data_IF_678021708851
#
_entry.id   IF_678021708851
#
_cell.length_a   1.000
_cell.length_b   1.000
_cell.length_c   1.000
_cell.angle_alpha   90.00
_cell.angle_beta   90.00
_cell.angle_gamma   90.00
#
_symmetry.space_group_name_H-M   'P 1'
#
loop_
_entity.id
_entity.type
_entity.pdbx_description
1 polymer ?
#
# COMPACT_ATOMS: atom_id res chain seq x y z
N UNK A 1 17.26 -17.77 -15.38
CA UNK A 1 16.64 -17.69 -13.84
C UNK A 1 16.50 -19.07 -12.72
N UNK A 2 17.22 -18.50 -11.71
CA UNK A 2 17.30 -19.19 -11.05
C UNK A 2 15.98 -19.10 -10.11
N UNK A 3 14.92 -20.58 -9.61
CA UNK A 3 13.76 -19.89 -9.05
C UNK A 3 13.86 -20.39 -7.73
N UNK A 4 14.95 -20.68 -7.47
CA UNK A 4 14.52 -20.93 -5.99
C UNK A 4 15.42 -19.67 -5.16
N UNK A 5 14.57 -19.90 -3.96
CA UNK A 5 15.18 -18.26 -3.14
C UNK A 5 16.20 -18.72 -2.46
N UNK A 6 16.64 -17.59 -1.97
CA UNK A 6 18.28 -17.51 -0.97
C UNK A 6 17.70 -18.53 0.13
N UNK A 7 18.86 -18.98 0.84
CA UNK A 7 18.47 -19.26 1.99
C UNK A 7 18.06 -18.22 3.36
N UNK A 8 18.36 -17.19 3.06
CA UNK A 8 17.87 -15.77 4.08
C UNK A 8 16.54 -15.56 3.36
N UNK A 9 15.75 -15.57 2.39
CA UNK A 9 14.78 -15.33 1.71
C UNK A 9 13.61 -16.36 2.54
N UNK A 10 14.14 -17.90 2.52
CA UNK A 10 13.18 -18.88 3.07
C UNK A 10 13.18 -19.14 4.57
N UNK A 11 14.13 -18.18 5.12
CA UNK A 11 14.12 -18.52 6.51
C UNK A 11 13.38 -17.03 6.73
N UNK A 12 12.86 -15.87 6.46
CA UNK A 12 12.21 -14.73 6.33
C UNK A 12 10.43 -16.03 6.00
N UNK A 13 10.63 -16.38 5.06
CA UNK A 13 9.40 -16.93 4.78
C UNK A 13 8.82 -17.60 6.07
N UNK A 14 9.36 -18.77 6.16
CA UNK A 14 9.39 -19.51 7.36
C UNK A 14 8.66 -18.56 8.60
N UNK A 15 9.59 -17.67 9.14
CA UNK A 15 9.30 -16.84 10.43
C UNK A 15 7.99 -16.29 10.00
N UNK A 16 7.89 -15.65 9.04
CA UNK A 16 6.74 -14.68 8.42
C UNK A 16 5.53 -15.85 8.79
N UNK A 17 5.51 -17.15 7.97
CA UNK A 17 4.36 -18.05 7.91
C UNK A 17 3.90 -18.60 9.18
N UNK A 18 5.41 -18.87 10.11
CA UNK A 18 4.75 -18.78 11.68
C UNK A 18 4.06 -17.81 12.39
N UNK A 19 4.48 -16.64 12.29
CA UNK A 19 3.81 -15.48 12.69
C UNK A 19 2.86 -15.07 12.33
N UNK A 20 2.12 -15.13 10.86
CA UNK A 20 1.17 -15.29 10.69
C UNK A 20 0.26 -15.91 11.29
N UNK A 21 0.11 -17.30 11.25
CA UNK A 21 -0.50 -18.49 11.66
C UNK A 21 -0.87 -18.01 13.79
N UNK A 22 0.11 -17.82 14.55
CA UNK A 22 0.07 -17.51 15.55
C UNK A 22 -0.55 -15.89 16.38
N UNK A 23 0.06 -15.43 15.59
CA UNK A 23 -0.30 -13.95 15.57
C UNK A 23 -1.25 -13.02 14.98
N UNK A 24 -1.31 -13.30 13.39
CA UNK A 24 -2.07 -12.28 12.85
C UNK A 24 -3.01 -12.91 12.56
N UNK A 25 -3.21 -14.03 11.66
CA UNK A 25 -4.95 -14.61 11.35
C UNK A 25 -5.72 -14.87 13.06
N UNK A 26 -5.67 -15.24 13.91
CA UNK A 26 -6.37 -15.04 15.26
C UNK A 26 -6.26 -13.73 15.56
N UNK A 27 -5.98 -12.77 15.34
CA UNK A 27 -5.95 -11.60 15.81
C UNK A 27 -6.57 -10.70 14.51
N UNK A 28 -7.18 -11.20 13.76
CA UNK A 28 -8.17 -10.29 12.84
C UNK A 28 -9.46 -9.38 13.27
N UNK A 29 -9.89 -10.87 13.61
CA UNK A 29 -11.03 -10.60 14.63
C UNK A 29 -11.56 -9.74 15.81
N UNK A 30 -10.27 -9.65 16.55
CA UNK A 30 -9.37 -9.11 17.69
C UNK A 30 -9.78 -7.54 17.06
N UNK A 31 -8.64 -7.17 16.06
CA UNK A 31 -9.01 -5.98 15.27
C UNK A 31 -9.66 -5.16 14.92
N UNK A 32 -10.97 -6.34 14.42
CA UNK A 32 -12.04 -5.92 13.51
C UNK A 32 -13.33 -5.02 15.25
N UNK A 33 -13.22 -5.83 16.08
CA UNK A 33 -14.31 -6.42 17.34
C UNK A 33 -13.47 -4.36 18.15
N UNK A 34 -12.32 -4.43 18.10
CA UNK A 34 -11.64 -3.48 18.82
C UNK A 34 -11.85 -1.93 18.59
N UNK A 35 -12.26 -2.53 16.91
CA UNK A 35 -12.45 -0.99 16.06
C UNK A 35 -13.74 -0.70 16.39
N UNK A 36 -14.56 -1.47 16.56
CA UNK A 36 -15.83 -1.46 16.59
C UNK A 36 -16.37 -1.14 17.78
N UNK A 37 -15.87 -1.41 19.01
CA UNK A 37 -16.33 -1.09 20.19
C UNK A 37 -16.23 0.21 20.74
N UNK A 38 -14.98 0.79 19.70
CA UNK A 38 -14.36 2.31 20.41
C UNK A 38 -15.13 3.25 20.19
N UNK A 39 -15.05 4.47 20.66
CA UNK A 39 -15.70 5.90 20.42
C UNK A 39 -15.55 6.40 18.84
N UNK A 40 -14.60 5.73 18.29
CA UNK A 40 -14.71 6.19 16.59
C UNK A 40 -13.87 5.17 16.57
N UNK A 41 -13.94 5.09 14.82
CA UNK A 41 -13.19 3.94 14.48
C UNK A 41 -11.75 4.76 13.73
N UNK A 42 -11.70 6.03 14.20
CA UNK A 42 -10.12 6.45 13.51
C UNK A 42 -9.77 6.52 14.81
N UNK A 43 -9.10 5.30 15.36
CA UNK A 43 -8.08 5.02 16.69
C UNK A 43 -7.44 4.03 16.16
N UNK A 44 -6.05 4.06 16.78
CA UNK A 44 -5.44 2.28 17.07
C UNK A 44 -5.74 1.64 17.34
N UNK A 45 -6.33 0.43 16.73
CA UNK A 45 -6.44 -0.77 17.91
C UNK A 45 -5.60 -1.56 18.67
N UNK A 46 -5.59 -1.71 20.04
CA UNK A 46 -4.39 -2.04 21.02
C UNK A 46 -3.75 -3.08 20.45
N UNK A 47 -4.56 -4.16 20.09
CA UNK A 47 -3.68 -5.66 19.07
C UNK A 47 -2.76 -4.75 18.34
N UNK A 48 -3.16 -3.88 17.47
CA UNK A 48 -1.88 -3.62 16.29
C UNK A 48 -0.14 -3.33 16.69
N UNK A 49 -0.48 -2.84 18.15
CA UNK A 49 0.74 -2.50 19.19
C UNK A 49 1.41 -3.72 19.22
N UNK A 50 0.78 -4.61 19.77
CA UNK A 50 1.36 -5.96 20.29
C UNK A 50 1.71 -6.40 18.78
N UNK A 51 1.10 -7.10 17.89
CA UNK A 51 1.92 -7.08 16.57
C UNK A 51 2.64 -6.96 16.14
N UNK A 52 3.16 -5.24 16.52
CA UNK A 52 4.35 -4.76 16.33
C UNK A 52 5.12 -4.83 16.77
N UNK A 53 5.17 -5.35 18.06
CA UNK A 53 6.37 -5.44 19.35
C UNK A 53 6.82 -6.94 19.29
N UNK A 54 5.89 -8.08 18.91
CA UNK A 54 6.28 -9.57 18.93
C UNK A 54 6.84 -9.38 17.16
N UNK A 55 6.82 -8.61 16.44
CA UNK A 55 6.90 -8.46 14.97
C UNK A 55 8.57 -8.27 14.91
N UNK A 56 8.57 -7.02 16.20
CA UNK A 56 9.74 -6.78 16.28
C UNK A 56 11.10 -7.34 17.36
N UNK A 57 10.46 -8.20 18.41
CA UNK A 57 10.97 -8.89 19.13
C UNK A 57 11.83 -10.15 18.17
N UNK A 58 11.12 -10.53 17.08
CA UNK A 58 11.59 -11.40 16.04
C UNK A 58 11.96 -10.86 14.81
N UNK A 59 12.63 -9.26 14.56
CA UNK A 59 13.32 -9.44 13.61
C UNK A 59 12.52 -9.23 12.41
N UNK A 60 11.46 -9.56 12.22
CA UNK A 60 10.45 -9.36 11.18
C UNK A 60 9.92 -7.47 10.99
N UNK A 61 10.94 -6.58 11.04
CA UNK A 61 10.51 -5.36 10.75
C UNK A 61 11.35 -4.48 9.65
N UNK A 62 10.85 -4.00 9.15
CA UNK A 62 11.27 -2.77 7.61
C UNK A 62 11.85 -3.23 6.63
N UNK A 63 11.29 -5.09 6.53
CA UNK A 63 11.82 -5.39 5.70
C UNK A 63 11.56 -4.86 4.15
N UNK A 64 10.77 -3.75 3.57
CA UNK A 64 10.55 -3.42 2.49
C UNK A 64 11.74 -2.66 1.76
N UNK A 65 12.87 -1.73 2.51
CA UNK A 65 13.92 -0.66 2.24
C UNK A 65 15.04 -1.41 1.94
N UNK A 66 15.40 -1.68 0.65
CA UNK A 66 16.43 -2.20 -0.34
C UNK A 66 17.53 -0.91 -0.16
N UNK A 67 18.64 -1.44 -0.46
CA UNK A 67 19.66 -0.41 -0.59
C UNK A 67 19.48 0.65 0.75
N UNK A 68 19.24 0.05 1.52
CA UNK A 68 19.75 1.19 2.91
C UNK A 68 20.34 0.34 3.98
N UNK A 69 21.06 0.81 4.82
CA UNK A 69 21.84 0.30 6.38
C UNK A 69 20.70 0.26 7.18
N UNK A 70 19.30 1.08 6.97
CA UNK A 70 17.97 1.26 8.18
C UNK A 70 16.89 0.19 7.88
N UNK A 71 16.78 -0.56 7.11
CA UNK A 71 16.42 -1.73 6.49
C UNK A 71 16.72 -3.08 6.45
N UNK A 72 16.04 -4.17 6.24
CA UNK A 72 16.53 -5.57 6.11
C UNK A 72 17.51 -5.83 5.28
N UNK A 73 18.11 -4.86 4.37
CA UNK A 73 18.95 -5.38 3.29
C UNK A 73 18.80 -6.70 2.72
N UNK A 74 16.99 -6.65 1.81
CA UNK A 74 16.73 -7.59 1.16
C UNK A 74 16.33 -6.99 -0.23
N UNK A 75 16.83 -7.23 -1.36
CA UNK A 75 16.55 -6.97 -2.57
C UNK A 75 14.83 -7.14 -2.98
N UNK A 76 14.64 -6.59 -3.94
CA UNK A 76 13.30 -6.38 -4.21
C UNK A 76 12.66 -8.46 -4.11
N UNK A 77 13.30 -9.11 -5.50
CA UNK A 77 12.91 -10.37 -5.37
C UNK A 77 13.50 -10.97 -4.18
N UNK A 78 14.03 -10.97 -3.35
CA UNK A 78 14.24 -11.71 -1.90
C UNK A 78 13.03 -10.86 -1.00
N UNK A 79 12.37 -9.87 -1.20
CA UNK A 79 11.20 -8.98 -0.77
C UNK A 79 9.78 -9.76 -1.37
N UNK A 80 9.82 -10.09 -2.50
CA UNK A 80 8.77 -10.51 -3.22
C UNK A 80 7.73 -11.97 -2.58
N UNK A 81 8.40 -12.49 -2.04
CA UNK A 81 7.83 -14.09 -1.87
C UNK A 81 7.14 -13.70 -0.51
N UNK A 82 7.95 -12.49 0.63
CA UNK A 82 7.64 -12.22 2.04
C UNK A 82 6.23 -11.18 2.06
N UNK A 83 6.31 -10.27 0.78
CA UNK A 83 5.19 -9.14 0.32
C UNK A 83 4.01 -10.63 0.01
N UNK A 84 4.03 -11.07 -0.69
CA UNK A 84 2.89 -11.89 -0.72
C UNK A 84 2.27 -12.78 0.67
N UNK A 85 3.36 -13.19 1.38
CA UNK A 85 2.73 -13.76 2.57
C UNK A 85 2.13 -12.54 3.48
N UNK A 86 2.57 -11.68 3.59
CA UNK A 86 1.98 -10.66 4.17
C UNK A 86 0.74 -9.80 3.69
N UNK A 87 0.55 -9.93 2.38
CA UNK A 87 -0.29 -9.57 1.50
C UNK A 87 -1.70 -10.73 1.80
N UNK A 88 -1.49 -11.83 2.78
CA UNK A 88 -2.59 -12.79 2.64
C UNK A 88 -3.71 -11.57 3.83
N UNK A 89 -3.48 -10.67 4.79
CA UNK A 89 -3.92 -10.29 5.66
C UNK A 89 -3.94 -8.43 5.27
N UNK A 90 -5.01 -7.89 5.35
CA UNK A 90 -5.36 -6.59 6.01
C UNK A 90 -4.27 -5.76 6.94
N UNK A 91 -4.28 -6.79 7.69
CA UNK A 91 -3.35 -5.91 9.41
C UNK A 91 -1.82 -6.50 9.36
N UNK A 92 -1.53 -7.38 8.68
CA UNK A 92 -0.17 -8.04 8.66
C UNK A 92 0.98 -7.09 8.01
N UNK A 93 0.39 -6.33 7.21
CA UNK A 93 1.68 -5.31 6.75
C UNK A 93 2.08 -4.15 7.27
N UNK A 94 1.29 -3.56 8.17
CA UNK A 94 1.24 -2.78 9.44
C UNK A 94 2.19 -2.97 10.28
N UNK A 95 1.49 -4.72 11.04
CA UNK A 95 2.70 -5.35 11.79
C UNK A 95 3.70 -5.42 11.64
N UNK A 96 4.77 -5.51 10.59
CA UNK A 96 5.64 -5.56 10.42
C UNK A 96 6.39 -4.27 9.36
N UNK A 97 5.56 -3.18 9.62
CA UNK A 97 6.04 -1.71 9.36
C UNK A 97 6.14 -1.95 7.60
N UNK A 98 5.40 -2.54 6.95
CA UNK A 98 5.53 -3.05 5.59
C UNK A 98 4.41 -2.18 5.02
N UNK A 99 3.33 -1.45 5.61
CA UNK A 99 2.63 -0.83 5.29
C UNK A 99 2.02 0.24 4.26
N UNK A 100 1.41 0.66 3.08
CA UNK A 100 1.29 1.80 2.15
C UNK A 100 0.23 2.40 3.09
N UNK A 101 0.35 3.86 3.08
CA UNK A 101 1.47 4.59 2.62
C UNK A 101 2.95 4.77 2.82
N UNK A 102 3.19 4.31 3.95
CA UNK A 102 4.57 4.93 4.54
C UNK A 102 5.78 4.07 3.97
N UNK A 103 5.86 3.27 3.61
CA UNK A 103 6.88 2.11 3.19
C UNK A 103 7.33 3.65 1.67
N UNK A 104 6.87 3.95 0.48
CA UNK A 104 6.78 4.63 -0.21
C UNK A 104 7.00 6.00 0.21
N UNK A 105 6.74 6.54 1.22
CA UNK A 105 7.07 7.81 1.95
C UNK A 105 8.25 7.49 2.64
N UNK A 106 8.79 6.79 3.02
CA UNK A 106 10.03 6.45 3.83
C UNK A 106 10.90 6.03 2.87
N UNK A 107 11.02 5.53 2.07
CA UNK A 107 11.70 5.22 0.53
C UNK A 107 11.82 6.74 -0.09
N UNK A 108 11.01 7.11 -0.11
CA UNK A 108 11.16 9.08 -0.67
C UNK A 108 12.34 9.70 0.28
N UNK A 109 11.78 9.91 1.73
CA UNK A 109 12.82 10.64 2.85
C UNK A 109 13.85 10.10 2.52
N UNK A 110 14.06 8.60 2.61
CA UNK A 110 15.85 8.29 2.41
C UNK A 110 16.26 8.66 1.60
N UNK A 111 15.93 8.74 -0.07
CA UNK A 111 16.26 8.85 -0.48
C UNK A 111 16.82 10.49 -1.70
N UNK A 112 15.75 11.34 -1.08
CA UNK A 112 15.74 12.61 -1.30
C UNK A 112 15.40 13.40 -0.16
N UNK A 113 15.40 12.93 0.82
CA UNK A 113 15.67 13.79 2.67
C UNK A 113 17.07 14.48 2.70
N UNK A 114 16.96 15.53 3.29
CA UNK A 114 17.97 16.03 4.02
C UNK A 114 18.20 15.63 5.55
N UNK A 115 19.75 15.25 5.99
CA UNK A 115 19.68 14.77 7.02
C UNK A 115 18.99 14.87 8.67
N UNK A 116 18.75 16.14 8.10
CA UNK A 116 17.68 16.59 9.50
C UNK A 116 16.10 16.36 9.10
N UNK A 117 15.87 16.39 7.71
CA UNK A 117 14.46 15.40 7.52
C UNK A 117 14.49 14.23 7.70
N UNK A 118 15.53 13.55 7.65
CA UNK A 118 15.83 12.16 7.76
C UNK A 118 15.84 12.03 9.75
N UNK A 119 16.10 13.04 10.01
CA UNK A 119 16.12 12.57 11.30
C UNK A 119 14.79 13.05 12.49
N UNK A 120 14.08 13.98 11.83
CA UNK A 120 13.21 14.33 11.91
C UNK A 120 12.09 13.84 11.68
N UNK A 121 11.28 12.59 10.30
CA UNK A 121 10.27 12.09 10.02
C UNK A 121 10.69 10.77 9.32
N UNK A 122 11.43 10.35 9.01
CA UNK A 122 12.74 8.84 9.02
C UNK A 122 12.93 8.33 9.77
N UNK A 123 13.63 8.60 10.73
CA UNK A 123 13.70 8.02 11.87
C UNK A 123 12.23 7.31 13.04
N UNK A 124 11.22 8.77 13.07
CA UNK A 124 10.03 7.89 13.92
C UNK A 124 9.08 7.03 12.97
N UNK A 125 8.97 7.31 11.69
CA UNK A 125 8.20 6.57 10.49
C UNK A 125 8.94 4.84 10.91
N UNK A 126 10.34 4.47 11.02
CA UNK A 126 10.73 3.91 10.85
C UNK A 126 10.83 3.00 11.88
N UNK A 127 10.74 3.61 13.22
CA UNK A 127 10.32 2.91 14.58
C UNK A 127 9.06 2.96 14.43
N UNK A 128 8.14 3.17 13.61
CA UNK A 128 6.73 2.85 13.80
C UNK A 128 5.79 3.91 14.77
N UNK A 129 6.30 5.08 14.85
CA UNK A 129 6.07 5.55 16.25
C UNK A 129 4.78 6.69 15.56
N UNK A 130 5.05 7.21 14.35
CA UNK A 130 4.46 7.56 13.58
C UNK A 130 4.28 7.40 12.30
N UNK A 131 2.92 7.63 11.78
CA UNK A 131 1.84 7.55 10.53
C UNK A 131 2.32 9.12 9.64
N UNK A 132 2.40 8.25 8.08
CA UNK A 132 2.38 9.48 6.95
C UNK A 132 1.09 9.56 6.19
N UNK A 133 1.23 10.12 5.10
CA UNK A 133 0.26 10.47 4.39
C UNK A 133 1.14 10.98 2.87
N UNK A 134 0.75 10.58 1.53
CA UNK A 134 0.80 10.74 0.22
C UNK A 134 -0.26 12.19 -0.13
N UNK A 135 -0.09 12.81 -0.65
CA UNK A 135 -1.24 13.96 -0.85
C UNK A 135 -0.79 14.54 -2.54
N UNK A 136 -1.63 13.95 -3.50
CA UNK A 136 -0.98 14.36 -4.38
C UNK A 136 -2.54 14.51 -5.87
N UNK A 137 -3.25 13.46 -5.53
CA UNK A 137 -4.39 13.63 -6.25
C UNK A 137 -5.67 14.72 -5.60
N UNK A 138 -5.83 15.03 -6.82
CA UNK A 138 -7.23 16.62 -7.11
C UNK A 138 -8.25 16.36 -7.43
N UNK A 139 -9.36 16.86 -6.64
CA UNK A 139 -10.68 16.18 -7.31
C UNK A 139 -11.33 16.50 -8.31
N UNK A 140 -10.62 18.19 -8.34
CA UNK A 140 -10.97 19.43 -9.53
C UNK A 140 -10.27 18.96 -10.90
N UNK A 141 -9.27 18.05 -11.33
CA UNK A 141 -8.12 17.81 -11.98
C UNK A 141 -7.96 16.09 -12.69
N UNK A 142 -8.11 16.01 -13.43
CA UNK A 142 -8.07 14.65 -13.86
C UNK A 142 -6.40 14.32 -13.75
N UNK A 143 -6.12 13.73 -12.30
CA UNK A 143 -4.71 13.78 -11.64
C UNK A 143 -4.29 12.19 -11.99
N UNK A 144 -4.84 11.50 -13.23
CA UNK A 144 -4.08 10.41 -13.53
C UNK A 144 -2.56 11.17 -14.89
N UNK A 145 -2.72 12.41 -15.28
CA UNK A 145 -1.85 13.06 -16.08
C UNK A 145 -1.85 14.26 -14.86
N UNK A 146 -0.31 13.73 -13.93
CA UNK A 146 0.26 14.67 -13.02
C UNK A 146 0.63 16.06 -13.35
N UNK A 147 0.90 16.36 -14.54
CA UNK A 147 1.01 17.60 -15.44
C UNK A 147 -0.42 18.35 -14.78
N UNK A 148 -1.42 18.30 -15.13
CA UNK A 148 -2.48 18.64 -14.37
C UNK A 148 -2.88 18.85 -13.01
N UNK A 149 -2.07 18.81 -12.00
CA UNK A 149 -1.73 19.06 -10.41
C UNK A 149 -1.67 20.49 -10.15
N UNK A 150 -2.71 21.55 -9.69
CA UNK A 150 -2.96 22.71 -9.97
C UNK A 150 -2.87 23.30 -8.55
N UNK A 151 -2.63 22.47 -7.04
CA UNK A 151 -2.28 22.92 -5.64
C UNK A 151 -1.29 23.65 -5.60
N UNK A 152 -0.66 25.08 -5.61
CA UNK A 152 0.38 25.93 -5.48
C UNK A 152 1.06 25.32 -4.43
N UNK A 153 2.47 25.73 -4.18
CA UNK A 153 3.70 26.33 -3.43
C UNK A 153 4.55 27.24 -3.34
N UNK A 154 3.63 27.89 -3.01
CA UNK A 154 4.53 29.56 -2.99
C UNK A 154 5.65 30.08 -2.29
N UNK A 155 6.84 30.42 -2.66
CA UNK A 155 8.04 30.39 -2.28
C UNK A 155 7.73 32.26 -1.15
N UNK A 156 7.98 32.31 0.03
CA UNK A 156 8.10 33.53 0.56
C UNK A 156 8.85 33.63 1.94
N UNK A 157 10.23 34.24 1.26
CA UNK A 157 11.32 34.43 2.59
C UNK A 157 11.88 33.04 2.27
N UNK A 158 11.78 32.64 3.78
CA UNK A 158 12.63 31.27 4.26
C UNK A 158 11.38 30.62 4.57
N UNK A 159 10.23 30.15 3.78
CA UNK A 159 8.80 29.45 4.11
C UNK A 159 8.47 29.46 2.92
N UNK A 160 7.18 28.50 2.52
CA UNK A 160 6.62 28.29 1.54
C UNK A 160 5.50 28.59 2.32
N UNK A 161 3.89 29.44 1.43
CA UNK A 161 2.81 29.04 1.45
C UNK A 161 1.86 27.73 0.51
N UNK A 162 1.17 26.88 0.98
CA UNK A 162 0.53 26.22 0.03
C UNK A 162 -0.84 26.13 0.51
N UNK A 163 -1.49 26.30 -1.23
CA UNK A 163 -2.89 26.41 -1.18
C UNK A 163 -3.14 24.84 -2.10
N UNK A 164 -4.42 24.01 -1.66
CA UNK A 164 -5.04 23.29 -2.60
C UNK A 164 -5.91 22.74 -2.21
N UNK A 165 -6.86 21.49 -3.17
CA UNK A 165 -7.80 21.07 -2.88
C UNK A 165 -7.37 19.36 -2.75
N UNK A 166 -7.35 18.32 -1.95
CA UNK A 166 -6.30 17.32 -2.30
C UNK A 166 -7.28 16.47 -1.82
N UNK A 167 -7.52 15.55 -2.33
CA UNK A 167 -8.25 13.67 -1.78
C UNK A 167 -7.69 12.04 -2.69
N UNK A 168 -8.38 11.12 -1.70
CA UNK A 168 -8.02 10.06 -1.63
C UNK A 168 -6.73 10.03 -0.67
N UNK A 169 -5.90 11.01 -0.32
CA UNK A 169 -5.36 11.08 0.92
C UNK A 169 -5.68 9.65 2.36
N UNK A 170 -4.70 8.72 1.45
CA UNK A 170 -4.52 7.09 2.60
C UNK A 170 -3.65 7.39 3.56
N UNK A 171 -4.36 6.77 5.17
CA UNK A 171 -3.62 7.30 5.74
C UNK A 171 -3.98 8.38 6.97
N UNK A 172 -4.55 9.32 6.00
CA UNK A 172 -4.89 10.69 7.18
C UNK A 172 -5.82 10.75 8.12
N UNK A 173 -7.01 9.42 8.20
CA UNK A 173 -7.64 9.57 9.29
C UNK A 173 -6.88 8.41 10.66
N UNK A 174 -5.66 7.92 10.71
CA UNK A 174 -4.88 7.26 11.66
C UNK A 174 -4.49 8.50 12.60
N UNK A 175 -4.39 8.59 14.05
CA UNK A 175 -4.57 9.88 15.04
C UNK A 175 -2.62 10.06 14.82
N UNK A 176 -2.09 8.61 14.52
CA UNK A 176 -0.47 8.65 14.13
C UNK A 176 0.21 9.39 13.31
N UNK A 177 -0.73 9.83 12.27
CA UNK A 177 -0.47 10.34 10.97
C UNK A 177 0.28 11.95 11.03
N UNK A 178 1.14 12.07 11.25
CA UNK A 178 1.45 13.24 11.44
C UNK A 178 2.67 14.11 10.50
N UNK A 179 2.92 13.18 9.47
CA UNK A 179 3.84 14.15 8.57
C UNK A 179 3.26 13.64 7.06
N UNK A 180 3.02 14.56 6.52
CA UNK A 180 2.50 14.62 5.04
C UNK A 180 3.67 15.12 3.58
N UNK A 181 3.85 14.02 2.99
CA UNK A 181 4.20 14.39 1.25
C UNK A 181 3.36 15.42 0.14
N UNK A 182 3.11 16.50 0.08
CA UNK A 182 2.72 16.88 -0.61
C UNK A 182 3.14 17.76 -1.78
N UNK A 183 2.54 17.33 -2.92
CA UNK A 183 2.83 17.06 -4.45
C UNK A 183 2.05 18.63 -4.83
N UNK A 184 2.45 19.72 -5.35
CA UNK A 184 1.96 20.74 -6.01
C UNK A 184 2.96 21.58 -6.65
N UNK A 185 2.54 22.87 -7.34
CA UNK A 185 3.19 23.94 -8.52
C UNK A 185 3.91 24.75 -8.09
N UNK A 186 5.46 24.66 -7.74
CA UNK A 186 6.40 25.64 -7.78
C UNK A 186 6.63 26.80 -8.17
N UNK A 187 6.62 26.56 -9.65
CA UNK A 187 6.65 27.10 -10.73
C UNK A 187 5.61 26.90 -11.78
N UNK A 188 4.48 27.49 -12.24
CA UNK A 188 3.79 27.00 -12.65
C UNK A 188 3.49 27.71 -14.41
N UNK A 189 4.77 28.50 -14.35
CA UNK A 189 5.01 29.26 -15.74
C UNK A 189 6.25 28.39 -16.22
N UNK A 190 7.11 27.89 -15.69
CA UNK A 190 8.08 27.11 -16.23
C UNK A 190 7.68 26.35 -17.46
N UNK A 191 8.52 26.82 -19.04
CA UNK A 191 8.03 25.89 -20.20
C UNK A 191 8.37 24.48 -20.19
N UNK A 192 8.94 23.89 -19.16
CA UNK A 192 8.84 22.41 -18.97
C UNK A 192 7.93 22.34 -18.15
N UNK A 193 7.12 21.29 -18.41
CA UNK A 193 5.70 20.76 -17.38
C UNK A 193 6.26 20.20 -16.46
N UNK A 194 7.53 19.25 -17.15
CA UNK A 194 7.70 18.65 -15.61
C UNK A 194 8.63 18.79 -14.90
N UNK A 195 9.10 20.05 -15.31
CA UNK A 195 9.70 21.20 -13.70
C UNK A 195 9.34 22.16 -13.30
N UNK A 196 7.47 22.15 -13.49
CA UNK A 196 6.29 22.59 -12.64
C UNK A 196 6.78 22.57 -11.17
N UNK A 197 6.43 20.90 -11.02
CA UNK A 197 6.23 20.95 -9.64
C UNK A 197 7.12 20.41 -8.51
N UNK A 198 6.67 20.56 -7.21
CA UNK A 198 7.78 19.66 -6.14
C UNK A 198 7.22 18.96 -5.01
N UNK A 199 7.82 18.14 -4.19
CA UNK A 199 7.25 17.46 -3.35
C UNK A 199 7.58 18.12 -2.11
N UNK A 200 7.02 18.83 -0.84
CA UNK A 200 7.26 19.05 0.48
C UNK A 200 6.90 18.83 1.51
N UNK A 201 7.39 18.08 1.97
CA UNK A 201 7.03 18.02 3.91
C UNK A 201 6.06 18.99 4.58
N UNK A 202 5.27 18.38 4.99
CA UNK A 202 4.15 19.52 5.55
C UNK A 202 3.89 18.57 7.25
N UNK A 203 3.93 18.83 8.34
CA UNK A 203 2.99 18.60 9.48
C UNK A 203 1.67 18.53 9.31
N UNK A 204 1.02 17.67 9.68
CA UNK A 204 -0.30 17.00 9.43
C UNK A 204 -1.25 18.41 9.93
N UNK A 205 -0.63 18.71 11.22
CA UNK A 205 -1.39 19.74 11.93
C UNK A 205 -1.38 20.76 11.88
N UNK A 206 -0.26 21.08 11.02
CA UNK A 206 0.21 22.70 10.34
C UNK A 206 -1.18 23.69 9.99
N UNK A 207 -1.45 24.75 10.67
CA UNK A 207 -2.46 26.00 11.22
C UNK A 207 -3.05 25.81 9.09
N UNK A 208 -4.11 25.87 8.89
CA UNK A 208 -4.54 25.59 7.56
C UNK A 208 -5.08 24.41 6.75
N UNK A 209 -4.97 23.36 7.36
CA UNK A 209 -4.96 22.09 7.06
C UNK A 209 -6.03 21.45 7.90
N UNK A 210 -7.20 20.94 7.24
CA UNK A 210 -8.03 20.33 7.35
C UNK A 210 -8.76 18.95 6.64
N UNK A 211 -8.98 17.78 7.27
CA UNK A 211 -9.67 16.73 6.73
C UNK A 211 -11.06 17.27 6.52
N UNK A 212 -11.32 17.81 5.47
CA UNK A 212 -13.34 17.65 4.76
C UNK A 212 -13.85 16.94 5.35
N UNK A 213 -13.79 14.91 4.55
CA UNK A 213 -14.31 14.06 5.16
C UNK A 213 -13.71 12.78 4.84
N UNK A 214 -13.80 12.09 5.16
CA UNK A 214 -13.30 10.44 4.70
C UNK A 214 -14.10 10.14 3.80
N UNK A 215 -13.47 9.02 2.88
CA UNK A 215 -13.99 8.67 1.96
C UNK A 215 -14.29 6.88 1.89
N UNK A 216 -15.40 6.42 1.27
CA UNK A 216 -15.54 5.04 1.58
C UNK A 216 -14.86 4.15 0.30
N UNK A 217 -14.63 3.02 -0.56
CA UNK A 217 -14.84 2.41 -0.96
C UNK A 217 -15.97 1.33 -1.31
N UNK A 218 -16.89 1.02 -2.10
CA UNK A 218 -18.41 0.67 -1.94
C UNK A 218 -18.49 0.65 0.02
N UNK A 219 -18.60 1.71 0.31
CA UNK A 219 -19.04 1.72 1.82
C UNK A 219 -18.17 0.95 2.87
N UNK A 220 -16.91 0.36 1.85
CA UNK A 220 -15.83 0.19 3.24
C UNK A 220 -15.42 1.92 3.48
N UNK A 221 -15.02 1.97 5.10
CA UNK A 221 -14.67 3.26 5.19
C UNK A 221 -12.52 3.24 5.51
N UNK A 222 -12.01 1.45 5.43
CA UNK A 222 -10.75 1.78 5.15
C UNK A 222 -10.27 1.53 6.88
N UNK A 223 -10.78 1.83 7.80
CA UNK A 223 -10.70 2.30 9.22
C UNK A 223 -9.76 1.16 10.03
N UNK A 224 -8.52 2.00 10.58
CA UNK A 224 -8.23 2.68 11.32
C UNK A 224 -7.88 4.35 10.26
N UNK A 225 -7.10 3.58 9.16
CA UNK A 225 -6.19 4.39 8.22
C UNK A 225 -6.91 5.29 7.12
N UNK A 226 -8.21 5.03 6.54
CA UNK A 226 -8.97 5.52 5.53
C UNK A 226 -8.31 6.19 4.69
N UNK A 227 -9.20 7.21 4.24
CA UNK A 227 -8.59 7.84 2.76
C UNK A 227 -9.61 9.57 2.70
N UNK A 228 -8.79 10.36 3.43
CA UNK A 228 -9.37 11.12 3.28
C UNK A 228 -9.29 12.28 2.26
N UNK A 229 -10.42 13.51 2.33
CA UNK A 229 -10.39 14.85 1.52
C UNK A 229 -9.82 15.92 2.09
N UNK A 230 -9.04 16.75 1.99
CA UNK A 230 -8.07 17.41 2.97
C UNK A 230 -8.27 18.74 1.83
N UNK A 231 -8.29 19.89 3.22
CA UNK A 231 -8.10 21.15 1.96
C UNK A 231 -6.53 21.82 3.10
N UNK A 232 -5.99 22.66 1.98
CA UNK A 232 -4.92 23.20 2.32
C UNK A 232 -5.32 25.23 2.00
N UNK A 233 -4.79 25.29 3.41
CA UNK A 233 -5.44 27.19 3.13
C UNK A 233 -4.58 28.04 3.79
N UNK A 234 -3.44 28.62 2.95
CA UNK A 234 -2.65 29.65 3.51
C UNK A 234 -1.69 28.41 4.21
N UNK A 235 -1.17 27.80 4.05
CA UNK A 235 -0.38 26.78 4.88
C UNK A 235 0.98 27.06 4.77
N UNK A 236 1.40 27.31 6.09
CA UNK A 236 2.73 28.12 6.04
C UNK A 236 3.70 26.88 6.51
N UNK A 237 4.75 26.70 6.23
CA UNK A 237 5.85 25.41 6.02
C UNK A 237 7.79 25.94 5.96
N UNK A 238 8.47 26.01 6.72
CA UNK A 238 9.74 26.52 6.53
C UNK A 238 10.57 26.00 4.94
N UNK A 239 11.11 26.86 4.71
CA UNK A 239 11.52 26.66 3.05
C UNK A 239 12.37 25.09 3.10
N UNK A 240 13.04 24.96 4.20
CA UNK A 240 13.86 23.99 4.15
C UNK A 240 12.80 22.42 4.26
N UNK A 241 11.90 22.59 3.91
CA UNK A 241 10.59 21.37 4.18
C UNK A 241 10.69 21.13 2.94
N UNK A 242 11.33 21.64 1.82
CA UNK A 242 11.24 21.25 0.50
C UNK A 242 12.22 20.08 0.44
N UNK A 243 11.05 19.00 -0.90
CA UNK A 243 12.02 17.66 -0.78
C UNK A 243 13.16 17.53 -1.75
N UNK A 244 14.68 17.37 -2.36
CA UNK A 244 15.84 17.55 -2.97
C UNK A 244 15.32 19.11 -3.55
N UNK A 245 14.40 19.89 -4.02
CA UNK A 245 14.66 20.99 -4.45
C UNK A 245 13.27 21.47 -5.27
N UNK A 246 13.10 22.68 -5.80
CA UNK A 246 12.48 22.99 -6.26
C UNK A 246 12.25 22.54 -8.02
N UNK A 247 11.46 22.20 -8.55
CA UNK A 247 10.85 21.48 -9.70
C UNK A 247 11.13 20.14 -9.91
N UNK A 248 11.51 19.49 -8.74
CA UNK A 248 11.98 18.22 -8.32
C UNK A 248 11.14 17.23 -8.46
N UNK A 249 9.43 17.51 -8.34
CA UNK A 249 8.32 16.85 -7.70
C UNK A 249 7.92 15.58 -8.96
N UNK A 250 8.28 15.78 -9.99
CA UNK A 250 8.04 14.33 -10.90
C UNK A 250 9.27 13.60 -10.89
N UNK A 251 10.37 13.80 -10.68
CA UNK A 251 11.79 12.83 -10.48
C UNK A 251 11.41 12.21 -9.26
N UNK A 252 10.92 12.93 -8.06
CA UNK A 252 10.70 11.99 -6.62
C UNK A 252 9.46 11.17 -7.12
N UNK A 253 8.77 11.45 -7.77
CA UNK A 253 7.40 11.06 -8.11
C UNK A 253 8.11 9.48 -8.91
N UNK A 254 8.53 9.88 -9.86
CA UNK A 254 8.96 8.40 -10.75
C UNK A 254 9.84 7.39 -9.91
N UNK A 255 10.94 7.77 -8.68
CA UNK A 255 11.86 7.21 -7.76
C UNK A 255 10.64 6.75 -7.26
N UNK A 256 9.40 7.21 -6.26
CA UNK A 256 8.70 6.42 -5.34
C UNK A 256 7.92 5.40 -6.30
N UNK A 257 7.07 5.90 -6.87
CA UNK A 257 6.28 4.92 -7.98
C UNK A 257 6.74 3.48 -8.54
N UNK A 258 7.59 3.36 -8.71
CA UNK A 258 7.90 1.99 -8.95
C UNK A 258 8.15 0.94 -7.69
N UNK A 259 8.64 1.36 -7.11
CA UNK A 259 8.75 0.32 -5.58
C UNK A 259 7.27 0.51 -4.96
N UNK A 260 6.33 1.20 -5.12
CA UNK A 260 5.40 1.12 -4.53
C UNK A 260 4.28 0.56 -5.31
N UNK A 261 4.54 0.30 -6.64
CA UNK A 261 3.39 -0.27 -7.80
C UNK A 261 3.87 -2.12 -7.43
N UNK A 262 5.16 -2.37 -7.32
CA UNK A 262 5.36 -3.64 -7.16
C UNK A 262 5.41 -4.72 -5.66
N UNK A 263 5.29 -3.33 -4.72
CA UNK A 263 4.89 -3.83 -3.43
C UNK A 263 3.09 -4.29 -3.11
N UNK A 264 2.53 -3.20 -3.85
CA UNK A 264 1.31 -3.55 -4.17
C UNK A 264 0.66 -5.20 -4.48
N UNK A 265 1.65 -5.18 -5.84
CA UNK A 265 1.45 -6.49 -6.96
C UNK A 265 1.68 -8.09 -6.24
N UNK A 266 2.71 -7.80 -5.16
CA UNK A 266 3.40 -8.40 -4.25
C UNK A 266 2.48 -9.41 -3.42
N UNK A 267 1.69 -8.01 -2.74
CA UNK A 267 0.58 -8.18 -1.28
C UNK A 267 -0.53 -8.96 -2.41
N UNK A 268 -1.22 -8.35 -3.43
CA UNK A 268 -2.46 -9.28 -4.51
C UNK A 268 -2.60 -10.83 -4.79
N UNK A 269 -0.58 -11.04 -5.50
CA UNK A 269 -1.03 -12.70 -4.80
C UNK A 269 -1.24 -13.09 -3.83
N UNK A 270 -1.11 -12.62 -2.51
CA UNK A 270 -1.21 -13.22 -1.40
C UNK A 270 -2.96 -13.05 -1.31
N UNK A 271 -3.73 -12.44 -1.66
CA UNK A 271 -4.77 -12.15 -1.44
C UNK A 271 -5.54 -13.03 -2.13
N UNK A 272 -5.08 -13.52 -3.61
CA UNK A 272 -5.94 -14.25 -4.44
C UNK A 272 -5.13 -15.70 -4.05
N UNK A 273 -4.31 -16.14 -3.34
CA UNK A 273 -4.09 -17.44 -2.97
C UNK A 273 -4.80 -17.30 -1.51
N UNK A 274 -5.54 -16.31 -0.88
CA UNK A 274 -6.48 -16.64 0.10
C UNK A 274 -7.57 -17.02 -0.54
N UNK A 275 -8.29 -16.34 -0.97
CA UNK A 275 -9.67 -16.37 -1.84
C UNK A 275 -9.42 -17.75 -2.11
N UNK A 276 -8.76 -17.90 -3.18
CA UNK A 276 -8.31 -19.64 -3.65
C UNK A 276 -8.68 -20.17 -2.74
N UNK A 277 -7.91 -20.56 -0.90
CA UNK A 277 -7.99 -21.22 -0.45
C UNK A 277 -9.37 -21.36 0.13
N UNK A 278 -9.97 -20.24 0.67
CA UNK A 278 -11.17 -20.54 1.17
C UNK A 278 -12.37 -21.05 -0.05
N UNK A 279 -12.19 -20.48 -1.38
CA UNK A 279 -13.09 -21.20 -2.54
C UNK A 279 -12.76 -22.92 -2.08
N UNK A 280 -11.25 -23.31 -1.94
CA UNK A 280 -11.39 -24.85 -1.93
C UNK A 280 -11.98 -25.67 -0.92
N UNK A 281 -11.91 -24.46 0.15
CA UNK A 281 -12.15 -24.67 1.79
C UNK A 281 -13.79 -25.16 1.56
N UNK A 282 -14.91 -23.80 0.97
CA UNK A 282 -15.82 -23.83 0.60
C UNK A 282 -16.37 -24.93 -0.25
N UNK A 283 -15.96 -25.11 -1.04
CA UNK A 283 -16.07 -26.34 -2.12
C UNK A 283 -16.25 -27.41 -1.57
N UNK A 284 -15.53 -28.64 -0.52
CA UNK A 284 -15.22 -29.10 -0.06
C UNK A 284 -16.13 -29.69 0.64
N UNK A 285 -16.89 -28.48 2.12
CA UNK A 285 -17.70 -28.13 2.83
C UNK A 285 -18.96 -28.06 2.84
N UNK A 286 -19.93 -27.61 1.26
CA UNK A 286 -20.84 -27.81 0.98
C UNK A 286 -21.56 -28.64 0.24
N UNK A 287 -22.78 -29.02 0.28
CA UNK A 287 -23.37 -30.22 -0.35
C UNK A 287 -24.65 -29.37 -1.47
N UNK A 288 -24.69 -29.06 -2.56
CA UNK A 288 -25.91 -28.90 -3.37
C UNK A 288 -26.71 -29.41 -4.52
N UNK A 289 -27.54 -30.23 -4.41
CA UNK A 289 -28.09 -31.10 -5.36
C UNK A 289 -27.60 -32.45 -4.94
N UNK A 290 -27.29 -33.24 -3.81
CA UNK A 290 -27.13 -34.17 -3.38
C UNK A 290 -25.67 -34.37 -3.40
N UNK A 291 -24.61 -33.35 -4.25
CA UNK A 291 -22.96 -33.78 -4.06
C UNK A 291 -22.13 -32.01 -3.72
N UNK A 292 -20.94 -32.86 -3.38
CA UNK A 292 -20.25 -31.74 -3.13
C UNK A 292 -20.24 -30.52 -3.87
N UNK A 293 -20.00 -29.23 -3.70
CA UNK A 293 -19.80 -28.51 -4.69
C UNK A 293 -18.16 -28.40 -5.30
N UNK A 294 -17.33 -29.27 -4.85
CA UNK A 294 -16.07 -30.02 -5.52
C UNK A 294 -16.23 -31.14 -6.33
N UNK A 295 -17.58 -31.84 -6.57
CA UNK A 295 -17.83 -32.40 -7.77
C UNK A 295 -18.33 -31.94 -8.37
N UNK A 296 -18.36 -30.51 -8.77
CA UNK A 296 -19.14 -30.16 -9.68
C UNK A 296 -18.20 -29.46 -11.03
N UNK A 297 -18.19 -30.14 -12.09
CA UNK A 297 -16.79 -29.68 -13.02
C UNK A 297 -16.70 -27.93 -13.29
N UNK A 298 -17.66 -27.11 -13.25
CA UNK A 298 -17.46 -25.78 -12.96
C UNK A 298 -16.98 -25.50 -11.89
N UNK A 299 -17.08 -26.25 -10.78
CA UNK A 299 -16.45 -25.36 -9.86
C UNK A 299 -14.82 -25.73 -10.13
N UNK A 300 -14.24 -27.07 -10.26
CA UNK A 300 -12.74 -27.70 -10.26
C UNK A 300 -12.34 -26.95 -11.79
N UNK A 301 -12.89 -26.44 -12.85
CA UNK A 301 -12.63 -25.22 -13.99
C UNK A 301 -11.57 -24.16 -13.38
N UNK A 302 -12.80 -23.35 -12.41
CA UNK A 302 -12.77 -22.47 -11.73
C UNK A 302 -11.62 -22.64 -10.97
N UNK A 303 -11.66 -23.01 -10.04
CA UNK A 303 -10.31 -23.69 -9.32
C UNK A 303 -8.67 -23.96 -9.98
N UNK A 304 -8.83 -24.25 -10.87
CA UNK A 304 -7.89 -24.64 -11.82
C UNK A 304 -7.06 -23.57 -12.71
N UNK A 305 -8.60 -22.78 -12.92
CA UNK A 305 -7.94 -21.51 -13.89
C UNK A 305 -7.81 -20.40 -12.90
N UNK A 306 -7.84 -20.19 -11.67
CA UNK A 306 -7.58 -19.67 -10.88
C UNK A 306 -6.29 -19.75 -10.35
N UNK A 307 -5.59 -20.81 -9.82
CA UNK A 307 -4.32 -21.33 -9.86
C UNK A 307 -3.36 -20.77 -10.86
N UNK A 308 -3.97 -21.27 -12.16
CA UNK A 308 -3.15 -20.92 -13.51
C UNK A 308 -2.80 -19.86 -13.11
N UNK A 309 -3.78 -18.83 -12.96
CA UNK A 309 -3.79 -17.46 -13.46
C UNK A 309 -2.45 -16.62 -11.81
N UNK A 310 -2.94 -17.28 -11.16
CA UNK A 310 -2.10 -16.87 -9.56
C UNK A 310 -0.71 -16.84 -9.92
N UNK A 311 -0.11 -18.05 -10.87
CA UNK A 311 1.47 -18.50 -10.71
C UNK A 311 1.91 -17.82 -11.73
N UNK A 312 1.12 -17.43 -12.64
CA UNK A 312 1.53 -16.82 -14.09
C UNK A 312 1.97 -15.35 -13.53
N UNK A 313 1.22 -14.43 -12.82
CA UNK A 313 0.78 -13.61 -12.51
C UNK A 313 2.30 -13.32 -11.41
N UNK A 314 2.22 -14.37 -10.49
CA UNK A 314 3.15 -14.43 -9.36
C UNK A 314 4.67 -14.53 -10.29
N UNK A 315 4.87 -15.00 -11.42
CA UNK A 315 6.29 -15.05 -11.95
C UNK A 315 6.17 -13.65 -12.89
N UNK A 316 5.52 -13.03 -13.32
CA UNK A 316 5.30 -11.88 -13.72
C UNK A 316 5.85 -10.90 -13.05
N UNK A 317 5.37 -10.90 -11.68
CA UNK A 317 6.03 -10.14 -10.46
C UNK A 317 7.38 -9.78 -10.12
N UNK A 318 8.17 -11.54 -9.97
CA UNK A 318 9.84 -11.81 -9.81
C UNK A 318 9.89 -11.86 -11.19
N UNK A 319 9.56 -11.48 -11.74
CA UNK A 319 10.37 -11.36 -13.40
C UNK A 319 10.32 -9.80 -13.07
N UNK A 320 9.85 -8.78 -12.75
CA UNK A 320 9.91 -7.66 -12.68
C UNK A 320 11.01 -7.19 -11.45
N UNK A 321 10.48 -7.78 -10.55
CA UNK A 321 11.45 -7.99 -8.94
C UNK A 321 12.78 -7.83 -9.69
N UNK A 322 13.58 -8.85 -10.49
CA UNK A 322 14.58 -9.51 -10.87
C UNK A 322 14.80 -8.23 -11.63
N UNK A 323 14.01 -7.80 -12.40
CA UNK A 323 14.58 -6.66 -13.38
C UNK A 323 15.10 -5.23 -12.72
N UNK A 324 14.23 -5.41 -11.62
CA UNK A 324 14.23 -4.05 -10.78
C UNK A 324 16.03 -4.07 -10.18
N UNK A 325 16.04 -5.17 -9.58
CA UNK A 325 17.51 -5.47 -8.89
C UNK A 325 18.52 -5.62 -9.96
N UNK A 326 18.33 -5.57 -10.88
CA UNK A 326 19.36 -6.01 -12.21
C UNK A 326 19.59 -4.90 -12.90
N UNK A 327 18.79 -4.34 -13.68
CA UNK A 327 18.70 -2.93 -14.30
C UNK A 327 18.10 -1.79 -13.90
N UNK A 328 17.42 -1.73 -12.68
CA UNK A 328 17.08 -0.40 -11.75
C UNK A 328 16.12 -0.22 -12.32
N UNK A 329 15.07 0.50 -11.79
CA UNK A 329 13.66 0.94 -11.67
C UNK A 329 13.24 1.41 -13.28
N UNK A 330 13.84 2.64 -13.70
CA UNK A 330 14.12 3.55 -15.00
C UNK A 330 14.06 2.49 -15.74
N UNK A 331 14.36 1.02 -16.20
CA UNK A 331 14.93 0.39 -17.26
C UNK A 331 14.08 -0.83 -16.73
N UNK A 332 13.59 -1.08 -15.99
CA UNK A 332 12.41 -1.89 -15.33
C UNK A 332 10.74 -1.41 -15.59
N UNK A 333 11.12 -0.29 -16.16
CA UNK A 333 9.45 0.60 -16.47
C UNK A 333 8.05 -0.29 -17.25
N UNK A 334 8.63 -1.08 -17.91
CA UNK A 334 7.95 -2.32 -18.84
C UNK A 334 7.29 -3.05 -17.66
N UNK A 335 8.11 -3.90 -17.54
CA UNK A 335 7.67 -4.79 -16.33
C UNK A 335 7.23 -4.11 -15.17
N UNK A 336 7.46 -3.26 -14.60
CA UNK A 336 6.58 -2.10 -13.73
C UNK A 336 5.12 -2.25 -14.13
N UNK A 337 4.98 -2.06 -15.35
CA UNK A 337 3.67 -1.23 -16.01
C UNK A 337 2.83 -2.80 -16.17
N UNK A 338 3.45 -3.62 -16.62
CA UNK A 338 2.67 -4.97 -16.97
C UNK A 338 1.80 -5.79 -15.56
N UNK A 339 2.90 -5.42 -14.67
CA UNK A 339 2.30 -5.95 -13.12
C UNK A 339 1.38 -5.25 -12.86
N UNK A 340 1.25 -4.13 -12.94
CA UNK A 340 0.44 -3.10 -12.17
C UNK A 340 -1.00 -3.39 -12.99
N UNK A 341 -1.18 -3.93 -14.51
CA UNK A 341 -2.31 -4.29 -14.91
C UNK A 341 -2.45 -5.60 -14.86
N UNK A 342 -2.01 -6.19 -14.63
CA UNK A 342 -1.64 -7.93 -15.26
C UNK A 342 -2.51 -8.54 -13.41
N UNK A 343 -1.90 -7.98 -12.25
CA UNK A 343 -1.84 -8.57 -10.70
C UNK A 343 -3.41 -8.48 -10.27
N UNK A 344 -3.71 -6.84 -10.27
CA UNK A 344 -5.31 -6.09 -9.67
C UNK A 344 -6.37 -7.11 -10.94
N UNK A 345 -6.11 -7.64 -11.98
CA UNK A 345 -7.34 -7.86 -13.06
C UNK A 345 -7.39 -9.58 -12.45
N UNK A 346 -5.88 -9.97 -12.04
CA UNK A 346 -6.34 -11.73 -11.52
C UNK A 346 -6.79 -11.71 -10.67
N UNK A 347 -6.27 -10.70 -9.41
CA UNK A 347 -7.12 -11.07 -8.47
C UNK A 347 -8.29 -10.62 -8.44
N UNK A 348 -8.98 -9.93 -8.80
CA UNK A 348 -10.47 -9.44 -8.62
C UNK A 348 -11.07 -11.08 -9.52
N UNK A 349 -10.26 -11.23 -10.59
CA UNK A 349 -11.07 -12.31 -11.01
C UNK A 349 -11.29 -13.76 -10.41
N UNK A 350 -10.19 -13.72 -9.84
CA UNK A 350 -10.04 -15.02 -8.08
C UNK A 350 -10.96 -14.80 -6.93
N UNK A 351 -11.07 -13.92 -6.83
CA UNK A 351 -11.65 -13.42 -5.65
C UNK A 351 -13.59 -13.42 -6.18
N UNK A 352 -13.71 -12.59 -6.91
CA UNK A 352 -14.99 -13.19 -7.53
C UNK A 352 -15.75 -14.31 -7.73
N UNK A 353 -14.46 -15.26 -8.70
CA UNK A 353 -15.14 -17.05 -8.44
C UNK A 353 -15.14 -17.12 -6.94
N UNK A 354 -14.59 -17.01 -5.76
CA UNK A 354 -15.00 -17.36 -4.68
C UNK A 354 -15.83 -16.81 -3.92
N UNK A 355 -16.20 -15.63 -4.46
CA UNK A 355 -17.39 -15.05 -4.10
C UNK A 355 -18.80 -15.64 -4.23
N UNK A 356 -18.55 -16.30 -5.86
CA UNK A 356 -19.58 -16.44 -6.41
C UNK A 356 -19.96 -18.22 -5.44
N UNK A 357 -18.67 -18.72 -5.24
CA UNK A 357 -18.88 -20.07 -4.45
C UNK A 357 -19.58 -20.28 -3.13
N UNK A 358 -19.79 -19.00 -2.28
CA UNK A 358 -20.08 -18.44 -1.01
C UNK A 358 -21.13 -18.22 -1.31
N UNK A 359 -21.68 -18.11 -2.72
CA UNK A 359 -23.13 -17.56 -2.52
C UNK A 359 -23.63 -16.43 -1.73
N UNK A 360 -25.07 -16.24 -1.47
CA UNK A 360 -24.86 -14.58 -0.66
C UNK A 360 -23.92 -14.38 0.84
N UNK A 361 -23.48 -15.56 0.77
CA UNK A 361 -22.18 -15.28 1.99
C UNK A 361 -21.02 -14.14 1.49
N UNK A 362 -20.45 -15.22 0.49
CA UNK A 362 -19.60 -14.01 -0.44
C UNK A 362 -19.96 -12.47 -0.35
N UNK A 363 -20.22 -11.91 -0.44
CA UNK A 363 -21.07 -10.63 -0.44
C UNK A 363 -21.38 -10.49 0.86
N UNK A 364 -21.04 -10.95 2.31
CA UNK A 364 -21.60 -10.36 3.48
C UNK A 364 -19.95 -10.60 4.27
N UNK A 365 -20.28 -10.02 5.51
CA UNK A 365 -19.52 -9.40 6.59
C UNK A 365 -18.42 -11.14 7.23
N UNK A 366 -19.62 -11.98 6.63
CA UNK A 366 -19.19 -13.62 7.43
C UNK A 366 -18.08 -13.95 6.55
N UNK A 367 -17.67 -13.28 5.27
CA UNK A 367 -16.07 -13.59 5.02
C UNK A 367 -15.64 -12.53 4.19
N UNK A 368 -14.04 -12.54 4.14
CA UNK A 368 -13.44 -11.40 3.75
C UNK A 368 -13.07 -11.42 2.16
N UNK A 369 -14.27 -11.56 1.49
CA UNK A 369 -14.17 -11.84 0.05
C UNK A 369 -14.78 -10.38 -0.46
N UNK A 370 -15.94 -9.56 -0.07
CA UNK A 370 -16.07 -8.45 -0.26
C UNK A 370 -15.14 -7.33 -0.05
N UNK A 371 -14.74 -7.51 0.87
CA UNK A 371 -13.57 -6.70 1.59
C UNK A 371 -12.35 -6.52 0.72
N UNK A 372 -11.93 -7.92 0.23
CA UNK A 372 -10.68 -8.14 -0.61
C UNK A 372 -11.09 -7.50 -1.46
N UNK A 373 -12.72 -8.36 -2.48
CA UNK A 373 -12.63 -7.46 -3.79
C UNK A 373 -12.93 -5.93 -4.05
N UNK A 374 -13.15 -5.55 -2.92
CA UNK A 374 -13.46 -4.04 -3.11
C UNK A 374 -12.10 -3.14 -2.45
N UNK A 375 -11.39 -4.27 -1.75
CA UNK A 375 -9.60 -3.40 -1.82
C UNK A 375 -9.05 -3.35 -3.10
N UNK A 376 -8.78 -4.72 -3.40
CA UNK A 376 -8.39 -5.26 -4.91
C UNK A 376 -8.43 -4.10 -5.63
N UNK A 377 -9.80 -3.64 -6.22
CA UNK A 377 -10.53 -2.71 -6.93
C UNK A 377 -10.32 -1.63 -7.12
N UNK A 378 -9.85 -0.94 -5.40
CA UNK A 378 -8.84 0.42 -5.55
C UNK A 378 -7.55 0.35 -7.03
N UNK A 379 -6.83 -0.97 -6.71
CA UNK A 379 -5.33 -0.98 -7.11
C UNK A 379 -5.39 -0.76 -8.78
N UNK A 380 -6.29 -0.76 -9.71
CA UNK A 380 -6.76 -0.53 -11.31
C UNK A 380 -7.20 1.22 -10.85
N UNK A 381 -6.93 1.59 -9.94
CA UNK A 381 -6.94 3.40 -10.12
C UNK A 381 -5.99 3.53 -9.51
N UNK A 382 -5.45 3.50 -8.10
CA UNK A 382 -4.25 3.90 -7.63
C UNK A 382 -2.84 3.57 -7.95
N UNK A 383 -1.87 4.53 -7.62
CA UNK A 383 -0.48 4.18 -8.52
C UNK A 383 -0.44 4.37 -10.26
N UNK A 384 -1.91 5.19 -10.46
CA UNK A 384 -2.01 5.22 -12.10
C UNK A 384 -3.42 4.26 -12.75
N UNK A 385 -4.09 4.35 -12.91
CA UNK A 385 -5.04 3.51 -14.01
C UNK A 385 -4.29 2.76 -15.14
#
# INVERSE_FOLDING_TARGET
MEFEYSKKTRMYMEQLADFMTKYIYPNEKVFHDQLDAASTRWQVPPIMEELKAHARERGLWNLFLPESERGAGLTNLEYAPLCEIMGRSPIAPEAFNCSAPDTGNMETIERYGSEAQKKQWLAPLLEGKIRSAFVMTEPKVASSDATNIESSIIRDGDSYVINGHKWWTSGIGDPRCRILIFMGKTDAKNPDRYKQQSMILVERDTPGIKVARMLTVFGYDDAPHGHGEVLFENVRVPASNILLGEGRGFEIAQGRLGPGRIHHCMRQIGVAERALELMCKRSQNRVVFGKRLAENDITLERIAQSRIEIDQARLLVLHAAYMMDTVGNKAAKQAIAEIKVAVPNMTLQVVERAMQLHGGGGVSQEFPLASMWAHSRTLRFADGP
#
